data_IF_496321855884
#
_entry.id   IF_496321855884
#
_cell.length_a   1.000
_cell.length_b   1.000
_cell.length_c   1.000
_cell.angle_alpha   90.00
_cell.angle_beta   90.00
_cell.angle_gamma   90.00
#
_symmetry.space_group_name_H-M   'P 1'
#
loop_
_entity.id
_entity.type
_entity.pdbx_description
1 polymer ?
#
# COMPACT_ATOMS: atom_id res chain seq x y z
N UNK A 1 -4.94 27.70 5.88
CA UNK A 1 -4.52 26.76 6.39
C UNK A 1 -2.70 26.92 7.11
N UNK A 2 -2.69 27.05 8.41
CA UNK A 2 -1.51 27.60 8.93
C UNK A 2 -0.09 26.24 7.92
N UNK A 3 0.84 27.32 7.69
CA UNK A 3 2.13 27.12 7.02
C UNK A 3 2.84 25.80 8.17
N UNK A 4 2.63 26.04 9.60
CA UNK A 4 3.51 24.84 10.32
C UNK A 4 2.63 23.51 10.20
N UNK A 5 1.22 23.02 9.55
CA UNK A 5 0.40 22.74 9.62
C UNK A 5 0.29 21.37 7.86
N UNK A 6 0.94 22.66 7.29
CA UNK A 6 1.48 22.00 6.23
C UNK A 6 2.61 21.33 6.05
N UNK A 7 3.54 21.86 6.56
CA UNK A 7 5.23 21.42 7.00
C UNK A 7 4.94 19.89 7.78
N UNK A 8 4.25 20.10 8.80
CA UNK A 8 4.24 19.17 9.91
C UNK A 8 3.24 17.98 9.56
N UNK A 9 2.59 17.99 7.85
CA UNK A 9 1.64 17.04 7.35
C UNK A 9 2.67 15.98 6.43
N UNK A 10 3.82 16.77 6.49
CA UNK A 10 5.09 16.20 5.60
C UNK A 10 6.20 15.34 6.53
N UNK A 11 6.32 15.72 7.87
CA UNK A 11 7.34 14.79 8.17
C UNK A 11 7.57 13.49 8.66
N UNK A 12 6.09 12.74 8.59
CA UNK A 12 5.66 11.52 8.78
C UNK A 12 5.66 11.36 10.24
N UNK A 13 4.77 9.93 10.62
CA UNK A 13 3.76 9.98 11.63
C UNK A 13 5.05 10.08 13.05
N UNK A 14 6.11 9.04 12.82
CA UNK A 14 7.17 9.15 14.20
C UNK A 14 8.08 10.56 14.52
N UNK A 15 8.20 11.35 13.26
CA UNK A 15 8.34 12.95 13.89
C UNK A 15 7.16 13.75 14.40
N UNK A 16 6.26 13.74 13.88
CA UNK A 16 4.81 14.08 14.56
C UNK A 16 5.08 13.46 16.08
N UNK A 17 5.24 12.34 16.27
CA UNK A 17 4.80 11.98 17.64
C UNK A 17 6.08 12.09 18.39
N UNK A 18 6.99 11.63 18.06
CA UNK A 18 8.45 12.00 19.23
C UNK A 18 9.68 13.09 19.05
N UNK A 19 9.17 13.87 17.94
CA UNK A 19 9.98 15.34 17.49
C UNK A 19 9.66 16.55 17.71
N UNK A 20 8.69 16.87 16.72
CA UNK A 20 8.24 17.92 16.46
C UNK A 20 7.44 18.61 17.73
N UNK A 21 6.23 17.93 18.51
CA UNK A 21 5.72 18.01 20.01
C UNK A 21 6.99 18.41 21.22
N UNK A 22 7.92 18.09 21.16
CA UNK A 22 8.86 18.34 22.03
C UNK A 22 10.02 19.82 21.69
N UNK A 23 9.80 20.28 20.69
CA UNK A 23 10.48 21.22 20.17
C UNK A 23 9.96 23.06 20.99
N UNK A 24 8.59 23.07 20.92
CA UNK A 24 8.08 24.37 21.35
C UNK A 24 6.46 24.09 21.78
N UNK A 25 6.21 25.22 22.84
CA UNK A 25 4.30 24.91 22.84
C UNK A 25 3.97 24.96 21.53
N UNK A 26 4.37 26.42 20.75
CA UNK A 26 3.91 26.46 19.86
C UNK A 26 3.71 25.11 18.69
N UNK A 27 5.06 24.48 18.06
CA UNK A 27 5.04 23.72 17.57
C UNK A 27 3.81 22.00 18.22
N UNK A 28 4.47 22.02 19.46
CA UNK A 28 2.94 21.15 20.13
C UNK A 28 1.40 21.48 20.05
N UNK A 29 1.26 22.45 19.57
CA UNK A 29 -0.19 22.69 19.49
C UNK A 29 -0.67 22.78 17.80
N UNK A 30 0.37 23.08 17.32
CA UNK A 30 0.08 22.90 15.56
C UNK A 30 0.15 21.53 15.07
N UNK A 31 1.13 20.54 15.75
CA UNK A 31 0.88 19.58 15.70
C UNK A 31 0.12 18.46 15.88
N UNK A 32 -0.88 18.90 16.66
CA UNK A 32 -2.49 18.38 17.15
C UNK A 32 -3.86 18.56 16.14
N UNK A 33 -3.43 19.83 15.33
CA UNK A 33 -4.09 19.71 14.15
C UNK A 33 -4.31 18.54 13.59
N UNK A 34 -5.43 18.33 13.21
CA UNK A 34 -5.71 16.99 12.40
C UNK A 34 -5.24 16.48 11.08
N UNK A 35 -4.96 17.74 10.50
CA UNK A 35 -4.59 17.87 9.02
C UNK A 35 -3.19 16.78 9.00
N UNK A 36 -2.49 17.47 10.33
CA UNK A 36 -1.51 17.00 10.23
C UNK A 36 -0.90 15.05 10.42
N UNK A 37 -2.31 14.86 10.19
CA UNK A 37 -2.27 13.33 10.71
C UNK A 37 -3.04 12.41 9.38
N UNK A 38 -3.09 13.51 8.13
CA UNK A 38 -4.07 12.56 7.14
C UNK A 38 -3.38 11.53 6.71
N UNK A 39 -1.71 11.12 6.92
CA UNK A 39 -0.99 10.01 6.65
C UNK A 39 -0.81 8.90 7.59
N UNK A 40 -1.32 7.90 7.81
CA UNK A 40 -1.18 6.97 8.88
C UNK A 40 -0.04 6.06 8.81
N UNK A 41 1.23 6.18 8.42
CA UNK A 41 2.19 5.13 8.14
C UNK A 41 2.49 5.07 9.51
N UNK A 42 1.79 3.28 9.60
CA UNK A 42 2.37 2.91 10.94
C UNK A 42 3.67 1.78 10.42
N UNK A 43 4.61 1.55 12.00
CA UNK A 43 6.09 0.60 11.58
C UNK A 43 4.95 -1.01 11.22
N UNK A 44 6.44 -1.53 10.83
CA UNK A 44 5.76 -2.89 10.69
C UNK A 44 5.49 -3.60 11.95
N UNK A 45 6.47 -3.13 12.98
CA UNK A 45 6.99 -4.09 14.07
C UNK A 45 6.81 -2.94 15.41
N UNK A 46 5.44 -2.94 16.25
CA UNK A 46 5.24 -1.86 16.81
C UNK A 46 5.10 -2.29 19.14
N UNK A 47 5.78 -3.57 18.99
CA UNK A 47 6.06 -4.06 20.20
C UNK A 47 7.43 -4.38 20.14
N UNK A 48 8.08 -3.88 21.25
CA UNK A 48 9.50 -4.68 22.12
C UNK A 48 9.10 -5.80 21.94
N UNK A 49 8.48 -6.71 22.12
CA UNK A 49 8.65 -8.56 22.14
C UNK A 49 8.91 -9.02 20.36
N UNK A 50 8.73 -7.86 19.70
CA UNK A 50 9.27 -8.19 18.53
C UNK A 50 10.78 -8.10 18.10
N UNK A 51 11.65 -7.37 19.19
CA UNK A 51 12.94 -7.18 19.46
C UNK A 51 13.93 -8.58 19.12
N UNK A 52 13.50 -10.13 19.34
CA UNK A 52 14.23 -10.64 19.13
C UNK A 52 15.06 -10.73 17.37
N UNK A 53 14.26 -10.12 16.79
CA UNK A 53 15.35 -9.52 15.37
C UNK A 53 16.13 -8.40 15.33
N UNK A 54 17.23 -8.74 15.93
CA UNK A 54 18.46 -7.95 16.15
C UNK A 54 18.62 -6.58 15.18
N UNK A 55 17.98 -7.23 14.24
CA UNK A 55 18.09 -6.17 12.62
C UNK A 55 16.79 -5.62 12.25
N UNK A 56 15.66 -5.50 13.20
CA UNK A 56 14.35 -5.16 13.07
C UNK A 56 14.88 -3.54 12.31
N UNK A 57 14.25 -3.18 11.35
CA UNK A 57 14.32 -1.19 11.15
C UNK A 57 13.72 -0.34 11.66
N UNK A 58 12.53 -1.26 12.67
CA UNK A 58 11.39 -0.65 13.49
C UNK A 58 11.82 -0.71 15.11
N UNK A 59 12.96 -0.91 15.34
CA UNK A 59 13.35 -1.13 16.64
C UNK A 59 13.78 0.42 17.72
N UNK A 60 14.17 1.37 16.63
CA UNK A 60 14.57 2.55 16.99
C UNK A 60 13.34 3.22 17.48
N UNK A 61 12.33 3.05 16.74
CA UNK A 61 10.89 3.43 16.73
C UNK A 61 10.18 2.95 17.84
N UNK A 62 10.19 1.90 18.60
CA UNK A 62 9.84 1.08 19.63
C UNK A 62 10.61 1.42 20.73
N UNK A 63 11.90 1.27 20.72
CA UNK A 63 12.54 1.98 21.97
C UNK A 63 12.04 3.46 22.20
N UNK A 64 12.25 4.10 21.23
CA UNK A 64 11.83 5.99 21.58
C UNK A 64 10.52 5.96 21.99
N UNK A 65 9.62 5.46 21.56
CA UNK A 65 8.26 5.78 21.49
C UNK A 65 7.82 4.57 23.41
N UNK A 66 8.48 3.53 23.89
CA UNK A 66 8.01 3.27 25.04
C UNK A 66 9.13 4.13 25.91
N UNK A 67 10.14 4.61 25.65
CA UNK A 67 10.98 6.01 26.38
C UNK A 67 9.97 7.13 26.89
N UNK A 68 9.37 7.62 25.49
CA UNK A 68 8.47 9.08 25.43
C UNK A 68 7.37 8.73 26.15
N UNK A 69 6.45 7.60 26.07
CA UNK A 69 5.36 7.93 26.53
C UNK A 69 5.02 6.67 27.56
N UNK A 70 6.15 6.13 27.91
CA UNK A 70 6.37 5.26 29.57
C UNK A 70 5.24 4.22 29.12
N UNK A 71 4.74 3.71 28.61
CA UNK A 71 3.55 3.15 28.19
C UNK A 71 4.06 1.65 27.25
N UNK A 72 4.06 0.79 27.82
CA UNK A 72 3.27 -0.75 26.91
C UNK A 72 2.24 -0.50 26.58
N UNK A 73 1.72 -0.17 25.30
CA UNK A 73 0.67 -0.05 24.48
C UNK A 73 0.42 -1.42 23.50
N UNK A 74 -0.51 -1.94 23.74
CA UNK A 74 -1.00 -3.14 23.10
C UNK A 74 -0.92 -2.22 21.24
N UNK A 75 -0.87 -3.28 20.32
CA UNK A 75 -0.52 -2.61 19.15
C UNK A 75 -2.16 -2.25 19.19
N UNK A 76 -3.19 -2.78 19.07
CA UNK A 76 -4.24 -2.18 18.93
C UNK A 76 -4.47 -0.72 19.33
N UNK A 77 -4.34 -0.07 21.05
CA UNK A 77 -4.45 0.87 22.02
C UNK A 77 -3.24 1.86 21.08
N UNK A 78 -2.02 1.26 20.67
CA UNK A 78 -1.32 2.09 19.45
C UNK A 78 -1.81 2.92 18.67
N UNK A 79 -2.56 2.07 17.73
CA UNK A 79 -3.68 2.22 16.57
C UNK A 79 -4.69 3.39 16.98
N UNK A 80 -5.30 2.97 18.09
CA UNK A 80 -6.35 3.81 18.49
C UNK A 80 -5.68 5.12 18.78
N UNK A 81 -4.73 5.52 19.39
CA UNK A 81 -4.21 6.46 19.69
C UNK A 81 -3.99 7.27 18.32
N UNK A 82 -3.25 6.85 17.85
CA UNK A 82 -3.37 7.77 16.57
C UNK A 82 -3.99 8.12 15.40
N UNK A 83 -4.91 7.23 15.33
CA UNK A 83 -6.16 6.77 14.49
C UNK A 83 -6.87 8.88 15.28
N UNK A 84 -7.08 8.23 16.54
CA UNK A 84 -7.57 9.50 17.21
C UNK A 84 -6.56 11.27 17.10
N UNK A 85 -5.78 10.91 16.72
CA UNK A 85 -5.31 12.06 16.16
C UNK A 85 -5.35 12.88 15.29
N UNK A 86 -6.04 12.10 13.96
CA UNK A 86 -6.55 12.25 12.99
C UNK A 86 -8.10 12.87 12.75
N UNK A 87 -8.52 12.52 14.08
CA UNK A 87 -10.17 13.12 14.01
C UNK A 87 -10.78 13.21 12.74
N UNK A 88 -10.77 11.75 11.91
CA UNK A 88 -11.50 11.47 11.03
C UNK A 88 -10.62 11.73 9.10
N UNK A 89 -9.97 12.99 9.87
CA UNK A 89 -9.60 13.45 8.50
C UNK A 89 -7.94 12.38 8.15
N UNK A 90 -7.93 11.14 8.55
CA UNK A 90 -6.81 10.23 7.66
C UNK A 90 -7.30 9.72 6.43
N UNK A 91 -6.47 10.05 5.25
CA UNK A 91 -6.78 9.50 4.06
C UNK A 91 -5.81 8.28 3.71
N UNK A 92 -4.57 8.12 4.26
CA UNK A 92 -3.95 7.06 3.81
C UNK A 92 -3.97 6.52 4.91
N UNK A 93 -3.14 5.03 5.19
CA UNK A 93 -3.17 4.56 6.42
C UNK A 93 -1.87 3.06 5.55
N UNK A 94 -1.33 2.65 6.50
CA UNK A 94 -0.16 1.22 6.36
C UNK A 94 -0.50 0.96 7.48
N UNK A 95 -1.13 -0.29 7.37
CA UNK A 95 -1.14 -1.16 8.79
C UNK A 95 0.50 -2.30 8.65
N UNK A 96 0.10 -2.42 10.51
CA UNK A 96 1.30 -2.53 10.65
C UNK A 96 1.12 -4.46 10.87
N UNK A 97 2.61 -5.29 10.31
CA UNK A 97 2.35 -7.08 10.56
C UNK A 97 1.41 -7.27 10.74
N UNK A 98 0.69 -7.09 12.22
CA UNK A 98 0.16 -7.82 13.43
C UNK A 98 -1.44 -6.60 13.67
N UNK A 99 -1.96 -6.31 12.42
CA UNK A 99 -2.56 -5.57 12.71
C UNK A 99 -4.34 -6.53 13.31
N UNK A 100 -4.84 -6.50 14.45
CA UNK A 100 -5.94 -6.73 15.11
C UNK A 100 -7.41 -6.91 14.41
N UNK A 101 -8.22 -7.66 14.66
CA UNK A 101 -9.74 -7.68 13.84
C UNK A 101 -10.49 -6.52 14.83
N UNK A 102 -9.90 -6.07 15.87
CA UNK A 102 -10.23 -4.82 16.86
C UNK A 102 -9.81 -3.39 16.15
N UNK A 103 -8.35 -3.40 15.79
CA UNK A 103 -7.88 -2.57 15.22
C UNK A 103 -8.64 -1.53 13.92
N UNK A 104 -8.57 -2.71 13.25
CA UNK A 104 -9.14 -2.55 11.49
C UNK A 104 -10.47 -2.17 11.86
N UNK A 105 -11.52 -3.11 12.64
CA UNK A 105 -12.93 -2.57 12.62
C UNK A 105 -12.85 -1.01 13.04
N UNK A 106 -11.71 -0.39 13.94
CA UNK A 106 -11.98 0.66 14.59
C UNK A 106 -11.56 2.03 13.56
N UNK A 107 -10.63 1.57 12.86
CA UNK A 107 -9.96 2.04 11.27
C UNK A 107 -11.44 2.24 10.25
N UNK A 108 -11.92 1.08 10.49
CA UNK A 108 -13.16 1.43 9.18
C UNK A 108 -14.33 2.62 9.63
N UNK A 109 -14.37 2.40 10.93
CA UNK A 109 -15.47 3.30 11.37
C UNK A 109 -14.94 4.91 11.87
N UNK A 110 -13.67 5.09 12.17
CA UNK A 110 -13.13 6.64 12.32
C UNK A 110 -12.66 7.26 11.01
N UNK A 111 -12.04 6.02 10.18
CA UNK A 111 -11.97 6.93 8.63
C UNK A 111 -12.52 6.51 7.40
N UNK A 112 -13.55 7.20 7.64
CA UNK A 112 -14.45 7.30 6.62
C UNK A 112 -14.04 7.98 5.31
N UNK A 113 -12.96 8.51 5.16
CA UNK A 113 -12.29 9.20 4.07
C UNK A 113 -10.95 8.67 3.48
N UNK A 114 -10.62 7.53 4.00
CA UNK A 114 -10.05 6.87 3.51
C UNK A 114 -9.15 6.37 2.54
N UNK A 115 -8.55 7.00 1.27
CA UNK A 115 -8.11 7.15 0.20
C UNK A 115 -7.85 5.82 -0.45
N UNK A 116 -6.22 5.62 0.47
CA UNK A 116 -5.07 5.08 0.35
C UNK A 116 -5.24 3.97 1.32
N UNK A 117 -5.09 2.46 1.21
CA UNK A 117 -4.92 1.38 2.50
C UNK A 117 -3.72 0.40 1.76
N UNK A 118 -2.44 0.17 2.50
CA UNK A 118 -1.87 -0.60 2.55
C UNK A 118 -1.87 -1.44 3.56
N UNK A 119 -2.54 -2.62 3.20
CA UNK A 119 -2.70 -3.96 4.00
C UNK A 119 -1.43 -4.82 4.99
N UNK A 120 -0.01 -4.43 3.97
CA UNK A 120 0.34 -5.27 4.35
C UNK A 120 0.71 -6.50 3.89
N UNK A 121 2.13 -6.97 3.29
CA UNK A 121 2.34 -8.46 3.01
C UNK A 121 1.80 -9.84 3.50
N UNK A 122 1.94 -9.49 4.99
CA UNK A 122 1.96 -10.91 5.78
C UNK A 122 0.72 -10.61 6.86
N UNK A 123 -0.66 -9.83 6.80
CA UNK A 123 -1.57 -9.42 7.71
C UNK A 123 -2.71 -10.71 7.11
N UNK A 124 -2.00 -11.80 7.78
CA UNK A 124 -3.31 -12.73 7.76
C UNK A 124 -3.90 -12.89 8.87
N UNK A 125 -3.78 -12.37 9.56
CA UNK A 125 -5.10 -12.23 11.13
C UNK A 125 -6.57 -11.70 10.32
N UNK A 126 -6.22 -10.81 9.32
CA UNK A 126 -7.12 -9.58 8.62
C UNK A 126 -8.06 -10.30 7.58
N UNK A 127 -7.53 -11.38 6.85
CA UNK A 127 -7.75 -12.04 5.76
C UNK A 127 -9.51 -12.23 5.74
N UNK A 128 -9.93 -12.86 6.21
CA UNK A 128 -11.64 -13.09 6.48
C UNK A 128 -12.13 -11.77 7.09
N UNK A 129 -11.49 -10.45 7.65
CA UNK A 129 -12.14 -9.82 7.95
C UNK A 129 -12.20 -8.72 7.35
N UNK A 130 -10.62 -8.29 6.35
CA UNK A 130 -11.48 -7.12 5.71
C UNK A 130 -12.25 -6.93 4.62
N UNK A 131 -12.83 -7.87 4.01
CA UNK A 131 -13.70 -7.82 2.60
C UNK A 131 -15.12 -7.17 3.60
N UNK A 132 -15.35 -6.98 4.82
CA UNK A 132 -16.52 -7.06 5.77
C UNK A 132 -16.74 -5.33 5.51
N UNK A 133 -15.41 -4.65 6.02
CA UNK A 133 -15.05 -3.47 5.89
C UNK A 133 -14.55 -2.29 4.57
N UNK A 134 -14.79 -3.11 3.31
CA UNK A 134 -14.15 -2.20 2.15
C UNK A 134 -15.91 -1.28 1.50
N UNK A 135 -17.05 -1.62 2.06
CA UNK A 135 -18.03 -1.24 1.77
C UNK A 135 -18.02 0.60 3.18
N UNK A 136 -17.32 0.74 3.59
CA UNK A 136 -17.49 1.81 4.65
C UNK A 136 -16.54 3.06 3.89
N UNK A 137 -15.75 2.42 3.17
CA UNK A 137 -14.03 2.64 2.30
C UNK A 137 -14.75 3.53 1.03
N UNK A 138 -16.00 4.36 1.43
CA UNK A 138 -16.58 5.12 -0.58
C UNK A 138 -15.40 5.78 -0.91
N UNK A 139 -14.97 6.46 -0.70
CA UNK A 139 -13.45 7.02 -1.17
C UNK A 139 -11.99 6.14 -1.33
N UNK A 140 -12.22 5.15 -1.39
CA UNK A 140 -10.96 4.34 -1.48
C UNK A 140 -10.84 4.27 -3.18
N UNK A 141 -9.46 4.77 -3.30
CA UNK A 141 -8.99 5.17 -4.65
C UNK A 141 -7.62 3.79 -5.10
N UNK A 142 -7.18 3.52 -3.75
CA UNK A 142 -5.85 2.95 -3.85
C UNK A 142 -5.73 1.70 -3.14
N UNK A 143 -5.44 0.39 -2.92
CA UNK A 143 -4.89 0.04 -2.09
C UNK A 143 -3.98 -1.65 -2.59
N UNK A 144 -2.79 -1.71 -1.45
CA UNK A 144 -2.22 -2.67 -1.58
C UNK A 144 -2.73 -3.42 -0.56
N UNK A 145 -2.88 -5.22 -1.35
CA UNK A 145 -3.52 -6.39 -0.87
C UNK A 145 -1.99 -7.43 -0.42
N UNK A 146 -2.75 -7.92 0.85
CA UNK A 146 -1.49 -8.95 1.29
C UNK A 146 -1.99 -9.85 0.38
N UNK A 147 -1.33 -11.37 0.63
CA UNK A 147 -0.86 -12.56 -0.49
C UNK A 147 -1.59 -12.97 -0.90
N UNK A 148 -3.25 -13.08 -0.02
CA UNK A 148 -4.42 -14.05 0.31
C UNK A 148 -5.67 -12.94 0.29
N UNK A 149 -5.51 -11.42 -0.08
CA UNK A 149 -6.57 -10.86 -0.30
C UNK A 149 -7.34 -10.73 -1.36
N UNK A 150 -7.09 -11.21 -2.58
CA UNK A 150 -7.25 -10.54 -3.73
C UNK A 150 -8.70 -11.33 -3.97
N UNK A 151 -9.10 -12.63 -3.51
CA UNK A 151 -10.34 -13.14 -3.81
C UNK A 151 -11.58 -12.65 -3.22
N UNK A 152 -11.25 -12.60 -2.26
CA UNK A 152 -12.38 -12.00 -0.98
C UNK A 152 -12.00 -10.06 -1.17
N UNK A 153 -11.31 -9.54 -1.05
CA UNK A 153 -11.40 -8.10 -1.68
C UNK A 153 -11.86 -7.23 -2.88
N UNK A 154 -11.00 -7.64 -3.86
CA UNK A 154 -11.22 -7.19 -4.61
C UNK A 154 -13.33 -7.18 -5.29
N UNK A 155 -13.61 -8.19 -5.09
CA UNK A 155 -15.48 -8.31 -5.44
C UNK A 155 -16.02 -6.92 -5.05
N UNK A 156 -15.23 -6.35 -3.46
CA UNK A 156 -15.98 -5.78 -2.63
C UNK A 156 -15.47 -4.26 -3.31
N UNK A 157 -14.46 -3.80 -3.36
CA UNK A 157 -13.54 -2.82 -4.02
C UNK A 157 -14.82 -2.40 -5.39
N UNK A 158 -15.02 -3.32 -6.25
CA UNK A 158 -15.70 -3.01 -7.31
C UNK A 158 -17.06 -3.33 -6.77
N UNK A 159 -17.69 -3.19 -5.68
CA UNK A 159 -18.91 -3.05 -5.23
C UNK A 159 -19.18 -1.85 -4.82
N UNK A 160 -17.93 -1.08 -3.89
CA UNK A 160 -18.21 -0.11 -2.91
C UNK A 160 -17.62 0.90 -3.28
N UNK A 161 -16.48 0.75 -3.97
CA UNK A 161 -15.39 2.04 -3.95
C UNK A 161 -15.50 2.45 -5.55
N UNK A 162 -16.14 2.92 -5.78
CA UNK A 162 -16.60 4.33 -7.44
C UNK A 162 -15.44 4.72 -8.05
N UNK A 163 -14.68 4.99 -7.02
CA UNK A 163 -13.45 6.17 -7.29
C UNK A 163 -11.75 5.05 -7.28
N UNK A 164 -12.18 3.81 -7.40
CA UNK A 164 -10.96 3.19 -7.26
C UNK A 164 -10.02 3.21 -8.59
N UNK A 165 -8.88 3.14 -8.83
CA UNK A 165 -7.92 3.37 -9.75
C UNK A 165 -6.05 2.68 -9.88
N UNK A 166 -5.76 2.13 -8.38
CA UNK A 166 -4.42 1.51 -8.21
C UNK A 166 -4.59 0.16 -7.36
N UNK A 167 -4.27 -0.71 -8.03
CA UNK A 167 -3.82 -1.87 -7.12
C UNK A 167 -2.41 -2.49 -7.33
N UNK A 168 -2.21 -3.11 -5.85
CA UNK A 168 -0.61 -3.72 -6.01
C UNK A 168 -0.98 -4.84 -5.00
N UNK A 169 -0.36 -6.20 -5.54
CA UNK A 169 -0.54 -7.28 -4.69
C UNK A 169 0.62 -8.09 -4.91
N UNK A 170 1.45 -8.01 -4.44
CA UNK A 170 2.87 -8.41 -5.23
C UNK A 170 2.99 -10.32 -4.47
N UNK A 171 3.60 -10.98 -4.67
CA UNK A 171 3.41 -12.48 -4.66
C UNK A 171 2.09 -13.16 -4.64
N UNK A 172 1.12 -12.80 -5.02
CA UNK A 172 -0.51 -13.43 -5.62
C UNK A 172 -0.25 -14.20 -6.50
N UNK A 173 -1.30 -14.85 -5.96
CA UNK A 173 -1.35 -16.30 -7.16
C UNK A 173 -2.43 -15.66 -8.52
N UNK A 174 -2.23 -15.56 -9.34
CA UNK A 174 -3.48 -15.08 -10.18
C UNK A 174 -3.62 -15.85 -11.84
N UNK A 175 -4.48 -16.66 -11.13
CA UNK A 175 -5.25 -17.83 -12.24
C UNK A 175 -6.25 -16.80 -12.91
N UNK A 176 -6.72 -17.91 -13.95
CA UNK A 176 -7.98 -17.46 -14.80
C UNK A 176 -9.47 -16.71 -14.38
N UNK A 177 -9.58 -17.31 -13.11
CA UNK A 177 -10.28 -16.92 -12.39
C UNK A 177 -10.01 -15.77 -11.61
N UNK A 178 -9.28 -15.33 -10.86
CA UNK A 178 -8.97 -14.29 -10.64
C UNK A 178 -8.64 -13.17 -11.07
N UNK A 179 -7.80 -12.95 -12.69
CA UNK A 179 -8.10 -12.52 -13.67
C UNK A 179 -9.56 -12.09 -14.41
N UNK A 180 -10.22 -12.80 -14.30
CA UNK A 180 -11.63 -12.74 -14.53
C UNK A 180 -12.36 -11.97 -13.82
N UNK A 181 -12.12 -11.76 -12.84
CA UNK A 181 -12.97 -11.08 -11.23
C UNK A 181 -11.86 -10.15 -11.06
N UNK A 182 -10.58 -9.47 -11.26
CA UNK A 182 -10.08 -8.60 -11.43
C UNK A 182 -10.48 -7.50 -12.56
N UNK A 183 -10.72 -7.90 -13.87
CA UNK A 183 -11.33 -7.35 -14.98
C UNK A 183 -12.66 -6.97 -15.14
N UNK A 184 -13.40 -8.04 -14.19
CA UNK A 184 -15.18 -7.26 -14.19
C UNK A 184 -15.25 -6.69 -13.01
N UNK A 185 -14.88 -6.75 -12.21
CA UNK A 185 -14.91 -5.62 -11.13
C UNK A 185 -13.99 -4.17 -10.90
N UNK A 186 -12.99 -4.26 -11.27
CA UNK A 186 -12.17 -2.85 -11.52
C UNK A 186 -12.02 -2.93 -12.89
N UNK A 187 -12.87 -2.12 -13.20
CA UNK A 187 -13.46 -1.99 -14.94
C UNK A 187 -12.65 -0.57 -15.31
N UNK A 188 -12.35 0.16 -13.94
CA UNK A 188 -11.80 1.52 -14.48
C UNK A 188 -10.23 1.57 -13.62
N UNK A 189 -9.43 0.56 -13.72
CA UNK A 189 -8.20 0.31 -13.19
C UNK A 189 -7.60 1.10 -13.90
N UNK A 190 -6.45 1.91 -13.83
CA UNK A 190 -5.16 2.82 -14.08
C UNK A 190 -3.88 2.30 -13.92
N UNK A 191 -3.52 1.70 -12.77
CA UNK A 191 -2.27 1.07 -12.22
C UNK A 191 -2.29 0.20 -11.48
N UNK A 192 -1.66 -1.33 -11.71
CA UNK A 192 -1.53 -2.60 -11.56
C UNK A 192 -0.03 -2.54 -11.24
N UNK A 193 -0.09 -3.41 -9.90
CA UNK A 193 1.25 -3.89 -9.50
C UNK A 193 1.38 -4.89 -8.62
N UNK A 194 1.80 -6.21 -9.91
CA UNK A 194 1.73 -7.70 -9.24
C UNK A 194 3.55 -8.17 -9.11
N UNK A 195 4.29 -7.33 -9.60
CA UNK A 195 5.48 -8.01 -9.03
C UNK A 195 6.03 -9.18 -8.09
N UNK A 196 6.75 -9.98 -8.67
CA UNK A 196 6.98 -11.14 -7.92
C UNK A 196 5.45 -12.26 -7.93
N UNK A 197 4.03 -11.75 -8.55
CA UNK A 197 3.69 -13.31 -8.70
C UNK A 197 3.51 -14.13 -9.42
N UNK A 198 2.83 -15.06 -9.46
CA UNK A 198 2.81 -16.12 -10.08
C UNK A 198 1.27 -16.14 -11.42
N UNK A 199 1.99 -16.12 -12.29
CA UNK A 199 0.88 -16.40 -13.41
C UNK A 199 0.29 -17.46 -14.34
N UNK A 200 -0.97 -18.06 -14.27
CA UNK A 200 -1.23 -18.78 -15.42
C UNK A 200 -0.84 -18.09 -17.19
N UNK A 201 -0.12 -17.97 -18.01
CA UNK A 201 0.03 -17.59 -19.26
C UNK A 201 -1.50 -16.47 -19.33
N UNK A 202 -2.69 -17.85 -19.82
CA UNK A 202 -3.66 -17.35 -20.02
C UNK A 202 -4.20 -15.99 -19.25
N UNK A 203 -4.26 -16.02 -18.32
CA UNK A 203 -4.72 -15.08 -16.82
C UNK A 203 -4.09 -13.79 -17.36
N UNK A 204 -2.99 -13.72 -17.65
CA UNK A 204 -2.24 -12.25 -17.50
C UNK A 204 -2.63 -12.14 -19.15
N UNK A 205 -2.90 -12.76 -20.31
CA UNK A 205 -3.55 -12.68 -21.27
C UNK A 205 -5.20 -11.72 -20.84
N UNK A 206 -5.96 -12.34 -20.39
CA UNK A 206 -7.06 -11.89 -19.92
C UNK A 206 -6.84 -10.07 -19.38
N UNK A 207 -5.85 -10.54 -18.63
CA UNK A 207 -5.69 -9.05 -17.78
C UNK A 207 -5.40 -7.68 -18.81
N UNK A 208 -4.58 -8.08 -19.38
CA UNK A 208 -3.83 -7.28 -20.55
C UNK A 208 -5.13 -6.75 -21.82
N UNK A 209 -6.22 -8.00 -22.21
CA UNK A 209 -6.84 -7.32 -23.02
C UNK A 209 -8.36 -6.77 -22.20
N UNK A 210 -8.31 -7.45 -20.87
CA UNK A 210 -9.66 -6.65 -19.90
C UNK A 210 -9.28 -5.35 -19.79
N UNK A 211 -7.86 -4.73 -19.72
CA UNK A 211 -7.72 -3.43 -19.13
C UNK A 211 -7.35 -2.74 -20.13
N UNK A 212 -7.63 -1.96 -20.87
CA UNK A 212 -7.57 -1.15 -21.89
C UNK A 212 -6.96 0.52 -22.12
N UNK A 213 -7.51 0.89 -20.46
CA UNK A 213 -7.02 2.16 -19.81
C UNK A 213 -5.73 1.79 -18.95
N UNK A 214 -4.88 0.87 -18.82
CA UNK A 214 -4.25 0.76 -18.15
C UNK A 214 -2.93 1.52 -18.46
N UNK A 215 -2.38 2.70 -17.79
CA UNK A 215 -1.35 3.45 -17.78
C UNK A 215 -0.04 2.90 -17.25
N UNK A 216 -0.07 1.95 -15.80
CA UNK A 216 1.00 1.36 -15.25
C UNK A 216 0.77 -0.52 -15.09
N UNK A 217 1.67 -0.94 -15.79
CA UNK A 217 1.71 -1.98 -14.92
C UNK A 217 2.93 -2.82 -14.85
N UNK A 218 3.14 -3.19 -13.69
CA UNK A 218 4.32 -3.70 -12.75
C UNK A 218 4.16 -5.28 -12.57
N UNK A 219 4.93 -6.08 -13.77
CA UNK A 219 5.15 -7.66 -13.32
C UNK A 219 6.25 -8.08 -13.36
N UNK A 220 7.36 -7.36 -12.86
CA UNK A 220 8.36 -7.69 -12.65
C UNK A 220 8.83 -9.17 -12.06
N UNK A 221 9.69 -9.57 -12.17
CA UNK A 221 9.76 -10.89 -11.37
C UNK A 221 8.92 -12.09 -11.23
N UNK A 222 8.11 -12.05 -11.82
CA UNK A 222 6.82 -12.87 -11.59
C UNK A 222 7.22 -14.70 -12.40
N UNK A 223 6.46 -15.33 -12.14
CA UNK A 223 6.66 -16.83 -12.50
C UNK A 223 5.66 -17.07 -13.70
N UNK A 224 5.76 -17.56 -14.60
CA UNK A 224 4.61 -18.34 -15.37
C UNK A 224 4.34 -17.86 -16.79
N UNK A 225 5.27 -16.54 -16.93
CA UNK A 225 5.55 -16.41 -18.50
C UNK A 225 7.28 -15.60 -18.43
N UNK A 226 7.14 -15.43 -20.03
CA UNK A 226 9.37 -14.67 -20.01
C UNK A 226 8.58 -13.63 -20.42
N UNK A 227 9.43 -12.80 -19.62
CA UNK A 227 9.75 -11.01 -20.25
C UNK A 227 9.86 -10.53 -21.37
N UNK A 228 10.08 -11.83 -22.30
CA UNK A 228 10.50 -11.54 -23.65
C UNK A 228 9.44 -12.34 -24.90
N UNK A 229 8.59 -12.23 -24.16
CA UNK A 229 7.54 -13.19 -24.31
C UNK A 229 6.63 -11.86 -25.49
N UNK A 230 6.52 -12.15 -26.95
CA UNK A 230 6.29 -11.41 -28.02
C UNK A 230 4.97 -11.09 -27.91
N UNK A 231 4.02 -12.00 -27.59
CA UNK A 231 2.37 -12.04 -27.48
C UNK A 231 2.39 -11.05 -26.18
N UNK A 232 2.84 -11.10 -25.30
CA UNK A 232 2.54 -10.55 -23.96
C UNK A 232 2.68 -9.23 -24.14
N UNK A 233 4.40 -8.75 -25.11
CA UNK A 233 5.06 -7.37 -25.26
C UNK A 233 3.21 -6.68 -26.05
N UNK A 234 3.15 -7.30 -27.52
CA UNK A 234 2.32 -7.17 -28.17
C UNK A 234 1.22 -6.93 -27.28
N UNK A 235 0.25 -7.20 -26.59
CA UNK A 235 -0.65 -7.04 -25.82
C UNK A 235 -0.51 -6.16 -24.73
N UNK A 236 0.50 -5.26 -24.09
CA UNK A 236 1.01 -4.26 -23.04
C UNK A 236 1.55 -3.44 -24.06
N UNK A 237 1.56 -3.32 -25.23
CA UNK A 237 2.39 -2.27 -26.26
C UNK A 237 1.57 -0.80 -25.81
N UNK A 238 0.16 -0.89 -25.91
CA UNK A 238 -0.89 0.26 -25.19
C UNK A 238 -0.74 0.82 -23.98
N UNK A 239 0.35 0.50 -22.95
CA UNK A 239 0.55 0.71 -22.04
C UNK A 239 1.93 1.29 -21.60
N UNK A 240 1.62 2.60 -21.04
CA UNK A 240 2.95 3.84 -21.09
C UNK A 240 3.90 3.21 -20.42
N UNK A 241 3.62 2.41 -19.02
CA UNK A 241 4.38 2.43 -18.50
C UNK A 241 4.23 0.95 -18.14
N UNK A 242 5.24 0.00 -18.47
CA UNK A 242 5.12 -1.59 -18.18
C UNK A 242 6.45 -2.05 -17.95
N UNK A 243 6.29 -2.58 -16.98
CA UNK A 243 7.23 -3.49 -16.67
C UNK A 243 7.57 -5.32 -16.39
N UNK A 244 8.38 -5.65 -17.23
CA UNK A 244 8.22 -7.09 -16.72
C UNK A 244 9.61 -7.78 -16.98
N UNK A 245 10.86 -7.08 -16.74
CA UNK A 245 11.99 -7.63 -16.32
C UNK A 245 11.91 -9.11 -15.08
N UNK A 246 12.78 -9.55 -15.35
CA UNK A 246 13.54 -10.94 -14.28
C UNK A 246 12.18 -11.77 -14.48
N UNK A 247 11.16 -11.69 -15.39
CA UNK A 247 9.62 -12.97 -15.25
C UNK A 247 10.46 -14.32 -16.32
N UNK A 248 9.88 -15.46 -15.46
CA UNK A 248 10.29 -16.43 -16.06
C UNK A 248 9.41 -17.45 -15.75
N UNK A 249 9.55 -18.65 -16.82
CA UNK A 249 8.76 -20.19 -16.97
C UNK A 249 9.48 -20.99 -15.82
N UNK A 250 10.96 -21.25 -15.71
CA UNK A 250 11.33 -22.35 -15.00
C UNK A 250 11.38 -22.78 -13.60
N UNK A 251 11.79 -23.54 -13.10
CA UNK A 251 12.48 -23.53 -11.51
C UNK A 251 13.70 -22.86 -11.32
N UNK A 252 14.04 -21.76 -11.76
CA UNK A 252 14.77 -21.23 -10.95
C UNK A 252 14.50 -20.65 -9.48
N UNK A 253 16.58 -21.32 -8.89
CA UNK A 253 16.46 -21.00 -7.39
C UNK A 253 15.43 -19.72 -6.57
N UNK A 254 15.05 -19.67 -5.80
CA UNK A 254 14.95 -19.40 -5.01
C UNK A 254 15.75 -18.63 -3.94
N UNK A 255 16.59 -17.46 -5.33
CA UNK A 255 17.54 -16.68 -4.29
C UNK A 255 16.17 -15.63 -3.56
N UNK A 256 16.32 -15.89 -2.40
CA UNK A 256 15.34 -14.98 -1.64
C UNK A 256 16.08 -13.88 -1.31
N UNK A 257 15.46 -12.78 -2.32
CA UNK A 257 15.25 -11.07 -2.02
C UNK A 257 15.78 -10.80 -1.04
N UNK A 258 16.91 -10.13 -0.45
CA UNK A 258 16.79 -8.78 0.67
C UNK A 258 15.84 -8.26 -0.09
N UNK A 259 14.35 -8.37 1.06
CA UNK A 259 13.69 -7.83 1.00
C UNK A 259 13.59 -6.28 1.44
N UNK A 260 14.13 -4.93 0.59
CA UNK A 260 14.26 -3.70 1.02
C UNK A 260 13.16 -3.26 0.94
N UNK A 261 11.96 -3.18 1.72
CA UNK A 261 10.74 -3.05 2.37
C UNK A 261 10.68 -1.66 2.34
N UNK A 262 11.53 -0.98 2.49
CA UNK A 262 11.65 0.85 2.41
C UNK A 262 11.23 1.37 0.90
N UNK A 263 12.21 0.70 0.32
CA UNK A 263 11.89 0.99 -1.41
C UNK A 263 10.15 0.97 -1.80
N UNK A 264 9.73 -0.14 -1.18
CA UNK A 264 8.19 -0.80 -1.68
C UNK A 264 7.55 0.26 -1.20
N UNK A 265 7.75 0.83 0.35
CA UNK A 265 6.95 2.23 0.61
C UNK A 265 7.10 3.67 0.23
N UNK A 266 8.56 3.67 0.25
CA UNK A 266 8.87 5.05 -1.05
C UNK A 266 7.99 4.79 -2.29
N UNK A 267 8.52 3.97 -2.65
CA UNK A 267 7.30 3.73 -4.35
C UNK A 267 5.73 4.06 -4.36
N UNK A 268 5.08 3.17 -2.56
CA UNK A 268 4.27 3.58 -2.13
C UNK A 268 3.59 5.28 -1.92
N UNK A 269 4.35 5.87 -1.82
CA UNK A 269 4.57 6.89 -0.96
C UNK A 269 4.70 8.21 -1.91
N UNK A 270 5.67 7.56 -2.62
CA UNK A 270 5.81 8.55 -4.33
C UNK A 270 4.79 8.55 -5.03
N UNK A 271 4.42 6.92 -5.32
CA UNK A 271 2.91 6.42 -6.33
C UNK A 271 1.33 7.39 -5.72
N UNK A 272 1.65 8.04 -4.28
CA UNK A 272 0.75 8.93 -3.60
C UNK A 272 0.73 10.38 -3.62
N UNK A 273 2.57 10.79 -3.54
CA UNK A 273 2.72 11.93 -3.49
C UNK A 273 3.03 12.76 -5.02
N UNK A 274 2.59 12.14 -6.00
CA UNK A 274 3.03 12.48 -7.59
C UNK A 274 1.69 12.34 -8.43
N UNK A 275 1.17 13.88 -8.03
CA UNK A 275 0.56 14.82 -9.12
C UNK A 275 1.48 14.92 -10.36
N UNK A 276 3.03 14.46 -10.10
CA UNK A 276 4.10 14.96 -11.27
C UNK A 276 5.45 13.94 -11.42
N UNK A 277 5.21 12.84 -11.24
CA UNK A 277 6.66 12.25 -12.21
C UNK A 277 6.22 11.32 -12.72
N UNK A 278 6.12 11.92 -13.98
CA UNK A 278 6.63 11.24 -14.91
C UNK A 278 7.71 12.18 -15.59
N UNK A 279 9.26 12.56 -14.79
CA UNK A 279 10.01 13.07 -15.95
C UNK A 279 10.11 12.66 -17.07
N UNK A 280 8.85 12.83 -17.93
CA UNK A 280 9.29 12.93 -19.35
C UNK A 280 9.88 14.15 -19.77
N UNK A 281 11.44 13.58 -20.15
CA UNK A 281 12.04 14.26 -20.85
C UNK A 281 11.30 14.77 -22.79
N UNK A 282 10.92 15.74 -22.72
CA UNK A 282 10.02 16.11 -23.47
C UNK A 282 11.01 16.14 -24.85
N UNK A 283 12.21 16.44 -25.07
CA UNK A 283 13.10 16.60 -25.82
C UNK A 283 13.66 14.93 -26.96
N UNK A 284 13.38 14.58 -26.69
CA UNK A 284 13.59 13.17 -27.60
C UNK A 284 12.44 12.98 -28.78
N UNK A 285 11.29 13.79 -28.61
CA UNK A 285 10.25 13.58 -30.05
C UNK A 285 10.14 14.08 -31.17
N UNK A 286 11.53 14.86 -31.59
CA UNK A 286 11.93 15.60 -32.90
C UNK A 286 13.48 14.79 -32.74
N UNK A 287 13.48 13.58 -33.41
CA UNK A 287 13.80 13.34 -35.15
C UNK A 287 13.51 11.88 -35.09
#
# INVERSE_FOLDING_TARGET
>A
MDILVNVFGRVGMESLLLDVPFVCKSWYKASREPQCWEHLIFPECIKPDDIWEEDSPDRGFAERLVTTYQENLSVTAFMKFIVNRSCGCATIIKLPKYCTEEALEYIANECPRLEGLDVGLYNFSIEDIIPKFVSKWKSLEMMRLGKFHMKSVVPQIGLHCNNFIWLSAPYTYIGKVEALVMVASLPKLKCLDLHRATFEKEALVMILQGYKQLVHLDIRDCWGFRGDDAEILELASHIPSFMCEGSSIGLGTLSAPVDNLEVDHELFCDKIHHDDCFDFDFDDLLI
#
